data_IF_139921155401
#
_entry.id   IF_139921155401
#
_cell.length_a   1.000
_cell.length_b   1.000
_cell.length_c   1.000
_cell.angle_alpha   90.00
_cell.angle_beta   90.00
_cell.angle_gamma   90.00
#
_symmetry.space_group_name_H-M   'P 1'
#
loop_
_entity.id
_entity.type
_entity.pdbx_description
1 polymer ?
#
# COMPACT_ATOMS: atom_id res chain seq x y z
N UNK A 1 17.53 -17.11 -38.45
CA UNK A 1 17.34 -15.69 -38.18
C UNK A 1 16.18 -16.14 -36.72
N UNK A 2 16.19 -15.78 -35.87
CA UNK A 2 15.87 -16.10 -34.33
C UNK A 2 14.18 -15.35 -33.75
N UNK A 3 12.87 -15.78 -34.87
CA UNK A 3 12.09 -15.00 -34.57
C UNK A 3 11.27 -14.94 -33.11
N UNK A 4 11.92 -15.54 -32.41
CA UNK A 4 11.85 -15.72 -30.83
C UNK A 4 12.18 -14.33 -30.27
N UNK A 5 13.54 -13.96 -30.67
CA UNK A 5 14.30 -12.87 -30.14
C UNK A 5 13.80 -11.79 -30.78
N UNK A 6 13.12 -11.82 -31.62
CA UNK A 6 12.37 -10.27 -32.18
C UNK A 6 11.25 -10.03 -31.60
N UNK A 7 10.29 -11.00 -31.08
CA UNK A 7 9.15 -10.40 -30.31
C UNK A 7 9.10 -10.36 -29.30
N UNK A 8 10.30 -10.83 -28.49
CA UNK A 8 10.36 -10.43 -26.87
C UNK A 8 10.96 -8.87 -27.20
N UNK A 9 11.85 -8.86 -28.24
CA UNK A 9 11.96 -6.82 -28.36
C UNK A 9 11.15 -6.43 -28.33
N UNK A 10 10.38 -6.84 -29.35
CA UNK A 10 8.43 -5.86 -29.34
C UNK A 10 7.89 -5.58 -28.37
N UNK A 11 7.74 -7.00 -27.55
CA UNK A 11 6.90 -6.69 -26.25
C UNK A 11 7.31 -5.87 -25.28
N UNK A 12 8.76 -5.73 -24.89
CA UNK A 12 9.86 -5.15 -24.31
C UNK A 12 9.38 -3.25 -24.95
N UNK A 13 9.63 -3.14 -26.10
CA UNK A 13 9.25 -2.37 -26.60
C UNK A 13 8.00 -1.15 -26.44
N UNK A 14 7.11 -2.10 -26.66
CA UNK A 14 5.55 -1.94 -26.53
C UNK A 14 5.04 -1.80 -25.00
N UNK A 15 5.87 -2.64 -23.78
CA UNK A 15 5.76 -2.06 -22.40
C UNK A 15 6.43 -0.88 -21.94
N UNK A 16 7.41 -0.67 -22.58
CA UNK A 16 7.93 0.81 -22.49
C UNK A 16 7.54 2.10 -23.04
N UNK A 17 7.08 2.00 -23.97
CA UNK A 17 6.28 2.52 -24.53
C UNK A 17 4.78 2.95 -24.15
N UNK A 18 4.16 1.86 -23.58
CA UNK A 18 3.36 1.93 -22.36
C UNK A 18 2.95 2.62 -21.10
N UNK A 19 4.45 2.27 -20.48
CA UNK A 19 4.88 3.21 -19.59
C UNK A 19 5.36 4.36 -19.83
N UNK A 20 5.59 4.71 -20.82
CA UNK A 20 6.15 6.26 -21.22
C UNK A 20 4.80 6.75 -21.54
N UNK A 21 3.97 6.73 -21.94
CA UNK A 21 2.66 7.06 -22.31
C UNK A 21 1.81 7.28 -21.31
N UNK A 22 1.89 6.43 -19.83
CA UNK A 22 1.43 6.27 -18.62
C UNK A 22 1.81 7.66 -17.85
N UNK A 23 3.20 7.66 -17.68
CA UNK A 23 3.75 8.62 -17.07
C UNK A 23 3.60 9.99 -18.07
N UNK A 24 3.14 10.39 -19.31
CA UNK A 24 3.08 11.27 -19.96
C UNK A 24 1.39 12.02 -19.49
N UNK A 25 0.92 10.61 -19.71
CA UNK A 25 -0.75 11.39 -18.81
C UNK A 25 -0.75 11.42 -17.47
N UNK A 26 0.27 11.15 -16.73
CA UNK A 26 -0.08 11.10 -15.21
C UNK A 26 0.88 12.95 -15.31
N UNK A 27 1.73 13.35 -16.00
CA UNK A 27 2.49 13.80 -15.52
C UNK A 27 1.45 15.26 -16.90
N UNK A 28 0.69 15.44 -17.76
CA UNK A 28 -0.57 15.86 -17.60
C UNK A 28 -1.55 15.96 -16.77
N UNK A 29 -2.30 15.17 -16.77
CA UNK A 29 -3.45 14.95 -15.69
C UNK A 29 -3.74 14.53 -14.19
N UNK A 30 -2.40 14.28 -13.42
CA UNK A 30 -2.52 13.96 -12.15
C UNK A 30 -2.37 15.37 -11.51
N UNK A 31 -3.66 15.29 -10.41
CA UNK A 31 -3.78 16.31 -9.51
C UNK A 31 -2.97 16.66 -8.36
N UNK A 32 -2.77 17.85 -8.08
CA UNK A 32 -2.20 17.82 -6.70
C UNK A 32 -2.56 17.03 -5.61
N UNK A 33 -1.51 16.10 -5.22
CA UNK A 33 -1.70 15.30 -4.44
C UNK A 33 -1.27 15.30 -3.08
N UNK A 34 -1.92 15.54 -1.69
CA UNK A 34 -1.65 15.97 -0.23
C UNK A 34 -0.71 14.99 -0.17
N UNK A 35 0.01 14.13 -0.14
CA UNK A 35 0.82 13.15 0.56
C UNK A 35 2.06 13.52 -0.14
N UNK A 36 1.88 13.50 -1.38
CA UNK A 36 3.69 14.25 -2.12
C UNK A 36 3.37 15.31 -2.12
N UNK A 37 3.21 16.35 -2.25
CA UNK A 37 3.25 17.26 -2.28
C UNK A 37 3.62 17.86 -1.03
N UNK A 38 2.55 18.11 0.29
CA UNK A 38 2.91 18.19 1.55
C UNK A 38 4.05 17.52 2.28
N UNK A 39 4.06 15.81 2.25
CA UNK A 39 4.89 14.87 3.18
C UNK A 39 6.30 14.31 2.25
N UNK A 40 5.79 13.56 1.45
CA UNK A 40 6.55 13.07 0.37
C UNK A 40 7.67 13.37 0.04
N UNK A 41 7.45 14.25 -1.25
CA UNK A 41 8.42 14.96 -2.11
C UNK A 41 9.49 16.06 -1.12
N UNK A 42 9.19 17.00 0.04
CA UNK A 42 9.70 17.77 1.10
C UNK A 42 10.67 16.65 1.70
N UNK A 43 10.34 15.24 2.07
CA UNK A 43 11.14 14.80 3.15
C UNK A 43 12.11 13.60 2.01
N UNK A 44 12.08 14.04 0.55
CA UNK A 44 12.97 12.96 -0.35
C UNK A 44 13.91 14.28 -0.61
N UNK A 45 13.36 15.48 -0.79
CA UNK A 45 14.55 16.92 -0.91
C UNK A 45 15.47 17.05 0.42
N UNK A 46 14.72 16.94 1.60
CA UNK A 46 15.54 16.71 2.90
C UNK A 46 16.97 15.74 3.05
N UNK A 47 16.09 14.64 2.67
CA UNK A 47 17.58 14.10 2.69
C UNK A 47 18.14 13.84 1.91
N UNK A 48 18.17 14.45 0.54
CA UNK A 48 18.77 14.68 -0.91
C UNK A 48 19.73 16.05 -0.34
N UNK A 49 19.34 16.57 0.58
CA UNK A 49 19.90 18.03 0.97
C UNK A 49 20.62 17.97 2.23
N UNK A 50 21.00 16.59 2.53
CA UNK A 50 21.75 16.34 4.00
C UNK A 50 21.32 17.07 5.18
N UNK A 51 19.70 17.15 4.90
CA UNK A 51 18.43 17.47 6.42
C UNK A 51 17.93 16.27 6.83
N UNK A 52 17.61 15.87 7.53
CA UNK A 52 16.61 14.74 8.37
C UNK A 52 15.29 15.10 7.96
N UNK A 53 14.76 14.04 7.39
CA UNK A 53 13.26 13.56 6.58
C UNK A 53 12.53 14.20 7.81
N UNK A 54 12.79 13.65 9.09
CA UNK A 54 11.86 13.85 10.23
C UNK A 54 11.72 15.11 10.88
N UNK A 55 12.51 16.46 10.13
CA UNK A 55 12.16 17.49 10.05
C UNK A 55 10.61 18.14 8.94
N UNK A 56 10.53 17.42 8.28
CA UNK A 56 9.27 17.50 7.60
C UNK A 56 8.01 17.58 8.27
N UNK A 57 7.17 18.38 8.50
CA UNK A 57 6.32 18.27 9.61
C UNK A 57 5.20 17.33 8.49
N UNK A 58 4.71 16.37 9.52
CA UNK A 58 3.46 15.21 8.97
C UNK A 58 4.19 13.76 8.66
N UNK A 59 5.98 14.18 7.79
CA UNK A 59 6.39 12.58 7.65
C UNK A 59 6.77 11.69 8.64
N UNK A 60 6.24 10.50 8.71
CA UNK A 60 5.95 9.68 9.65
C UNK A 60 6.61 8.12 8.98
N UNK A 61 6.68 8.01 7.82
CA UNK A 61 7.00 7.47 7.20
C UNK A 61 8.67 6.54 7.97
N UNK A 62 8.29 4.75 7.75
CA UNK A 62 10.03 4.50 8.07
C UNK A 62 11.26 4.93 7.08
N UNK A 63 11.89 5.24 7.06
CA UNK A 63 13.03 5.65 6.64
C UNK A 63 13.59 4.92 5.22
N UNK A 64 13.03 3.95 5.20
CA UNK A 64 13.56 2.64 3.78
C UNK A 64 12.08 3.00 2.88
N UNK A 65 11.10 3.97 3.65
CA UNK A 65 10.27 4.37 2.19
C UNK A 65 10.85 5.28 0.99
N UNK A 66 12.13 5.90 1.59
CA UNK A 66 13.17 6.93 1.19
C UNK A 66 12.98 6.70 -0.68
N UNK A 67 13.74 5.73 -0.70
CA UNK A 67 14.43 4.79 -1.86
C UNK A 67 13.36 5.07 -2.82
N UNK A 68 11.88 4.67 -3.02
CA UNK A 68 10.74 4.18 -3.62
C UNK A 68 10.18 5.47 -3.78
N UNK A 69 10.28 6.71 -3.22
CA UNK A 69 10.22 8.30 -3.13
C UNK A 69 10.73 8.88 -4.13
N UNK A 70 12.34 8.35 -4.30
CA UNK A 70 13.02 8.89 -5.58
C UNK A 70 12.71 8.90 -6.65
N UNK A 71 11.93 8.75 -7.49
CA UNK A 71 11.12 9.86 -8.32
C UNK A 71 11.03 11.20 -7.92
N UNK A 72 10.38 11.34 -6.46
CA UNK A 72 9.75 12.67 -6.39
C UNK A 72 10.58 13.63 -6.17
N UNK A 73 12.27 13.42 -6.57
CA UNK A 73 13.36 14.61 -7.14
C UNK A 73 12.68 14.92 -8.55
N UNK A 74 12.15 14.38 -9.69
CA UNK A 74 11.99 14.74 -10.33
C UNK A 74 11.41 16.46 -10.62
N UNK A 75 11.19 16.84 -11.94
CA UNK A 75 10.08 18.13 -12.45
C UNK A 75 8.81 17.48 -11.40
N UNK A 76 8.30 18.51 -11.15
CA UNK A 76 7.21 17.95 -10.32
C UNK A 76 6.40 17.33 -10.82
N UNK A 77 5.67 17.45 -12.47
CA UNK A 77 4.56 17.50 -13.05
C UNK A 77 5.33 15.65 -13.47
N UNK A 78 6.63 15.77 -14.01
CA UNK A 78 7.21 14.35 -14.14
C UNK A 78 7.08 13.50 -12.86
N UNK A 79 7.72 14.00 -12.10
CA UNK A 79 7.90 12.69 -10.57
C UNK A 79 6.38 12.12 -10.43
N UNK A 80 5.68 12.96 -10.23
CA UNK A 80 3.99 12.85 -9.80
C UNK A 80 3.64 11.81 -10.78
N UNK A 81 3.96 12.24 -12.57
CA UNK A 81 3.36 10.93 -13.60
C UNK A 81 3.92 9.76 -13.22
N UNK A 82 5.33 9.69 -12.95
CA UNK A 82 6.06 8.41 -12.50
C UNK A 82 5.56 7.95 -11.52
N UNK A 83 5.24 8.75 -10.40
CA UNK A 83 4.62 7.95 -9.35
C UNK A 83 3.46 6.90 -9.33
N UNK A 84 2.27 7.81 -10.11
CA UNK A 84 0.83 6.96 -10.37
C UNK A 84 1.18 6.22 -10.98
N UNK A 85 2.30 6.48 -12.07
CA UNK A 85 2.55 5.42 -12.92
C UNK A 85 2.80 4.05 -12.23
N UNK A 86 3.93 4.11 -11.25
CA UNK A 86 4.34 3.08 -10.98
C UNK A 86 3.23 2.38 -10.03
N UNK A 87 2.75 3.40 -9.12
CA UNK A 87 1.23 2.49 -8.16
C UNK A 87 0.46 1.65 -9.22
N UNK A 88 0.04 2.52 -10.61
CA UNK A 88 -0.94 1.44 -11.43
C UNK A 88 -0.41 0.26 -11.64
N UNK A 89 1.04 0.34 -12.04
CA UNK A 89 1.91 -1.00 -12.39
C UNK A 89 1.96 -2.19 -11.35
N UNK A 90 2.49 -1.55 -10.34
CA UNK A 90 2.89 -1.89 -8.76
C UNK A 90 1.61 -2.84 -8.51
N UNK A 91 0.35 -2.37 -8.31
CA UNK A 91 -0.89 -2.44 -8.28
C UNK A 91 -1.45 -3.66 -8.89
N UNK A 92 -1.56 -3.59 -10.51
CA UNK A 92 -1.64 -4.45 -11.04
C UNK A 92 -1.20 -6.00 -11.35
N UNK A 93 0.31 -5.65 -10.99
CA UNK A 93 1.15 -6.60 -10.72
C UNK A 93 0.98 -7.44 -9.56
N UNK A 94 0.41 -6.73 -8.49
CA UNK A 94 0.39 -7.12 -7.43
C UNK A 94 -1.14 -8.27 -7.25
N UNK A 95 -2.05 -7.43 -8.01
CA UNK A 95 -2.79 -8.18 -7.85
C UNK A 95 -3.42 -8.92 -9.17
N UNK A 96 -1.97 -9.54 -9.82
CA UNK A 96 -1.64 -10.86 -10.58
C UNK A 96 -1.26 -11.62 -10.16
N UNK A 97 0.04 -11.51 -8.85
CA UNK A 97 0.13 -12.28 -8.25
C UNK A 97 -0.98 -12.77 -6.98
N UNK A 98 -1.59 -12.11 -6.48
CA UNK A 98 -2.66 -12.42 -5.80
C UNK A 98 -4.01 -13.17 -7.13
N UNK A 99 -3.71 -13.43 -7.98
CA UNK A 99 -4.61 -14.52 -8.63
C UNK A 99 -6.06 -14.09 -8.81
N UNK A 100 -5.94 -12.39 -8.77
CA UNK A 100 -6.87 -11.96 -9.05
C UNK A 100 -7.78 -12.04 -10.83
N UNK A 101 -8.71 -12.91 -10.68
CA UNK A 101 -9.65 -12.43 -11.87
C UNK A 101 -9.54 -11.00 -11.99
N UNK A 102 -9.46 -10.71 -13.53
CA UNK A 102 -9.84 -9.60 -14.32
C UNK A 102 -10.82 -8.55 -13.93
N UNK A 103 -12.23 -9.63 -13.73
CA UNK A 103 -13.20 -8.31 -13.39
C UNK A 103 -13.00 -7.77 -11.55
N UNK A 104 -12.81 -8.68 -10.78
CA UNK A 104 -12.41 -8.11 -9.76
C UNK A 104 -11.24 -7.18 -9.85
N UNK A 105 -9.97 -7.21 -10.63
CA UNK A 105 -8.69 -6.58 -10.25
C UNK A 105 -9.46 -5.45 -11.02
N UNK A 106 -10.15 -4.90 -12.07
CA UNK A 106 -10.48 -3.89 -12.69
C UNK A 106 -11.71 -3.43 -11.86
N UNK A 107 -12.41 -3.99 -11.32
CA UNK A 107 -13.49 -3.29 -9.73
C UNK A 107 -12.25 -2.93 -8.68
N UNK A 108 -11.75 -3.44 -8.32
CA UNK A 108 -10.78 -2.89 -7.46
C UNK A 108 -10.17 -1.80 -7.22
N UNK A 109 -9.67 -1.48 -8.91
CA UNK A 109 -8.71 -0.26 -8.97
C UNK A 109 -9.80 0.83 -9.77
N UNK A 110 -11.01 0.38 -9.78
CA UNK A 110 -12.18 1.22 -9.74
C UNK A 110 -12.81 2.12 -8.91
N UNK A 111 -12.33 1.32 -7.35
CA UNK A 111 -13.21 1.52 -6.26
C UNK A 111 -13.21 3.08 -5.74
N UNK A 112 -14.13 3.74 -5.15
CA UNK A 112 -13.61 5.28 -4.49
C UNK A 112 -12.26 4.80 -3.70
N UNK A 113 -12.05 4.30 -2.73
CA UNK A 113 -11.02 3.66 -1.73
C UNK A 113 -9.85 3.94 -3.04
N UNK A 114 -9.59 3.11 -3.59
CA UNK A 114 -8.01 3.26 -4.80
C UNK A 114 -8.29 4.64 -5.49
N UNK A 115 -9.32 5.08 -5.97
CA UNK A 115 -9.45 6.24 -6.77
C UNK A 115 -8.67 7.53 -5.36
N UNK A 116 -9.60 7.55 -3.93
CA UNK A 116 -8.67 8.40 -2.95
C UNK A 116 -7.48 8.07 -3.06
N UNK A 117 -6.88 6.71 -3.18
CA UNK A 117 -5.22 6.51 -3.30
C UNK A 117 -4.74 7.64 -3.88
N UNK A 118 -5.54 6.99 -5.43
CA UNK A 118 -4.34 7.79 -6.74
C UNK A 118 -4.48 9.52 -6.23
N UNK A 119 -5.44 10.19 -6.02
CA UNK A 119 -5.75 11.54 -5.30
C UNK A 119 -4.81 12.19 -3.96
N UNK A 120 -4.74 10.80 -3.43
CA UNK A 120 -4.11 11.54 -2.09
C UNK A 120 -2.16 11.34 -2.34
N UNK A 121 -2.23 9.81 -2.90
CA UNK A 121 -0.74 9.96 -3.97
C UNK A 121 0.00 9.51 -2.34
N UNK A 122 -0.83 8.15 -1.78
CA UNK A 122 -0.33 7.67 -1.09
C UNK A 122 0.73 6.53 -1.38
N UNK A 123 0.86 5.61 -0.40
CA UNK A 123 2.12 4.08 -0.88
C UNK A 123 1.65 3.15 -0.51
N UNK A 124 -0.36 2.92 -0.51
CA UNK A 124 -0.35 1.64 -0.21
C UNK A 124 -0.19 0.76 -1.21
N UNK A 125 0.63 0.85 -2.28
CA UNK A 125 0.79 0.02 -3.32
C UNK A 125 1.99 -0.37 -3.09
N UNK A 126 2.69 -0.07 -2.10
CA UNK A 126 3.95 -0.82 -1.44
C UNK A 126 3.71 -2.05 -0.73
N UNK A 127 3.28 -1.85 0.76
CA UNK A 127 2.75 -2.78 1.52
C UNK A 127 2.06 -3.67 0.47
N UNK A 128 0.68 -3.73 -0.62
CA UNK A 128 0.29 -5.05 -1.63
C UNK A 128 1.02 -5.32 -1.78
N UNK A 129 2.64 -4.86 -2.38
CA UNK A 129 3.52 -5.12 -3.16
C UNK A 129 4.25 -6.30 -2.45
N UNK A 130 4.29 -5.99 -0.79
CA UNK A 130 4.78 -6.67 0.09
C UNK A 130 4.21 -8.36 0.30
N UNK A 131 2.62 -7.94 0.30
CA UNK A 131 1.73 -9.33 0.26
C UNK A 131 1.55 -10.15 -0.98
N UNK A 132 2.37 -9.48 -1.94
CA UNK A 132 2.07 -10.67 -3.67
C UNK A 132 3.57 -11.05 -3.48
N UNK A 133 4.71 -10.95 -2.66
CA UNK A 133 6.26 -11.42 -2.64
C UNK A 133 6.66 -12.45 -1.50
N UNK A 134 7.73 -12.85 -1.70
CA UNK A 134 8.27 -13.99 -0.92
C UNK A 134 8.30 -14.02 0.18
N UNK A 135 7.89 -14.04 1.58
CA UNK A 135 7.78 -13.25 3.20
C UNK A 135 9.27 -12.20 3.33
N UNK A 136 10.80 -13.19 2.99
CA UNK A 136 12.15 -12.36 3.32
C UNK A 136 11.81 -10.94 2.63
N UNK A 137 11.64 -10.67 1.03
CA UNK A 137 11.34 -9.83 0.03
C UNK A 137 10.11 -8.58 0.86
N UNK A 138 8.95 -9.55 0.65
CA UNK A 138 7.81 -8.97 1.52
C UNK A 138 7.88 -8.18 2.94
N UNK A 139 7.90 -8.69 3.55
CA UNK A 139 7.75 -8.15 4.89
C UNK A 139 8.35 -6.80 5.39
N UNK A 140 9.58 -6.28 4.77
CA UNK A 140 10.15 -4.80 4.79
C UNK A 140 8.99 -3.87 3.75
N UNK A 141 8.26 -4.38 2.80
CA UNK A 141 7.24 -3.49 2.43
C UNK A 141 5.98 -3.55 3.16
N UNK A 142 5.65 -4.48 3.66
CA UNK A 142 4.11 -4.81 4.40
C UNK A 142 4.68 -3.72 5.81
N UNK A 143 5.57 -3.93 5.98
CA UNK A 143 6.43 -2.80 7.47
C UNK A 143 6.13 -1.24 6.93
N UNK A 144 5.89 -0.85 5.82
CA UNK A 144 5.99 0.77 5.99
C UNK A 144 4.50 0.98 6.07
N UNK A 145 3.72 0.18 5.78
CA UNK A 145 2.02 -0.01 6.48
C UNK A 145 1.45 -0.68 7.64
N UNK A 146 1.87 -1.05 9.00
CA UNK A 146 1.47 -2.26 9.34
C UNK A 146 -0.03 -2.39 9.26
N UNK A 147 -0.93 -1.29 9.76
CA UNK A 147 -2.05 -1.23 9.41
C UNK A 147 -3.01 -2.13 8.28
N UNK A 148 -1.92 -2.17 7.50
CA UNK A 148 -2.67 -2.85 5.22
C UNK A 148 -2.20 -4.23 5.88
N UNK A 149 -0.65 -4.59 6.37
CA UNK A 149 -0.58 -6.10 6.35
C UNK A 149 -0.33 -6.44 7.22
N UNK A 150 -0.54 -6.38 8.87
CA UNK A 150 -0.28 -6.93 10.09
C UNK A 150 -0.78 -8.34 10.40
N UNK A 151 -1.96 -8.56 9.52
CA UNK A 151 -2.92 -10.22 9.73
C UNK A 151 -1.89 -11.10 8.62
N UNK A 152 -1.63 -10.67 7.76
CA UNK A 152 -1.09 -11.31 6.55
C UNK A 152 0.84 -11.77 7.01
N UNK A 153 1.04 -10.82 7.60
CA UNK A 153 2.05 -11.10 8.69
C UNK A 153 2.24 -11.94 9.59
N UNK A 154 1.44 -11.75 10.41
CA UNK A 154 1.16 -13.08 11.09
C UNK A 154 0.51 -14.20 10.26
N UNK A 155 0.03 -14.55 9.89
CA UNK A 155 -0.90 -15.66 9.01
C UNK A 155 0.81 -16.41 8.43
N UNK A 156 1.49 -15.21 7.18
CA UNK A 156 2.78 -16.45 6.56
C UNK A 156 3.93 -16.68 7.93
N UNK A 157 4.11 -15.94 9.17
CA UNK A 157 5.05 -15.77 9.71
C UNK A 157 4.77 -17.24 10.28
N UNK A 158 3.56 -17.57 10.95
CA UNK A 158 3.06 -18.81 11.58
C UNK A 158 3.29 -20.04 10.40
N UNK A 159 3.26 -19.79 8.99
CA UNK A 159 2.83 -20.57 7.89
C UNK A 159 4.58 -20.85 8.08
N UNK A 160 5.25 -20.22 7.49
CA UNK A 160 6.79 -20.39 8.03
C UNK A 160 7.44 -20.93 9.41
N UNK A 161 6.81 -21.14 10.46
CA UNK A 161 7.37 -21.40 11.56
C UNK A 161 7.10 -23.02 11.11
N UNK A 162 5.75 -23.26 10.93
CA UNK A 162 5.32 -24.71 10.66
C UNK A 162 5.83 -25.73 9.79
N UNK A 163 6.50 -24.81 8.56
CA UNK A 163 6.74 -25.49 7.69
C UNK A 163 8.77 -25.85 7.72
N UNK A 164 9.17 -24.96 8.27
CA UNK A 164 10.90 -24.64 8.71
C UNK A 164 11.17 -24.14 9.69
N UNK A 165 10.53 -23.95 11.02
CA UNK A 165 10.62 -24.13 12.32
C UNK A 165 11.49 -22.55 12.72
N UNK A 166 12.28 -22.30 13.69
CA UNK A 166 12.74 -20.96 13.82
C UNK A 166 13.45 -20.76 12.76
N UNK A 167 14.55 -21.67 12.09
CA UNK A 167 15.53 -21.11 10.91
C UNK A 167 14.34 -20.90 9.67
N UNK A 168 13.51 -20.87 9.60
CA UNK A 168 12.54 -20.49 8.25
C UNK A 168 11.88 -19.33 8.87
N UNK A 169 11.55 -18.81 10.39
CA UNK A 169 11.22 -17.04 10.32
C UNK A 169 12.31 -16.22 10.43
N UNK A 170 13.39 -16.96 11.29
CA UNK A 170 14.83 -16.33 11.12
C UNK A 170 15.05 -15.92 9.94
N UNK A 171 15.18 -16.56 8.64
CA UNK A 171 15.42 -16.50 7.12
C UNK A 171 14.49 -15.51 6.76
N UNK A 172 13.19 -15.57 7.21
CA UNK A 172 12.33 -14.53 6.25
C UNK A 172 12.24 -13.18 7.24
N UNK A 173 12.88 -13.02 8.14
CA UNK A 173 12.88 -11.93 9.27
C UNK A 173 14.06 -11.31 9.84
N UNK A 174 14.86 -11.51 8.90
CA UNK A 174 16.65 -10.71 8.83
C UNK A 174 16.86 -9.74 7.68
N UNK A 175 15.88 -10.00 6.57
CA UNK A 175 16.17 -8.63 5.39
C UNK A 175 15.85 -7.82 6.54
N UNK A 176 14.34 -7.69 6.74
CA UNK A 176 13.95 -6.79 7.75
C UNK A 176 14.20 -5.97 8.90
N UNK A 177 14.69 -6.81 9.55
CA UNK A 177 15.69 -6.41 11.11
C UNK A 177 17.29 -5.92 10.73
N UNK A 178 17.62 -5.76 9.39
CA UNK A 178 18.55 -5.55 8.43
C UNK A 178 18.44 -4.13 8.07
N UNK A 179 17.17 -3.83 7.20
CA UNK A 179 16.77 -2.87 7.32
C UNK A 179 16.19 -1.69 7.50
N UNK A 180 15.61 -2.23 9.13
CA UNK A 180 15.25 -1.58 10.28
C UNK A 180 16.94 -0.89 11.00
N UNK A 181 17.55 -1.88 11.40
CA UNK A 181 18.82 -1.96 11.65
C UNK A 181 19.84 -0.76 11.04
N UNK A 182 20.03 -0.69 10.01
CA UNK A 182 20.23 0.36 9.30
C UNK A 182 19.73 1.85 9.17
N UNK A 183 17.73 1.63 9.63
CA UNK A 183 17.31 2.92 9.36
C UNK A 183 17.60 3.40 11.46
N UNK A 184 18.04 2.68 11.63
CA UNK A 184 18.33 3.32 13.20
C UNK A 184 19.72 3.92 13.30
N UNK A 185 20.52 3.27 12.46
CA UNK A 185 22.01 4.09 12.48
C UNK A 185 21.81 4.65 11.96
N UNK A 186 21.06 5.22 10.51
CA UNK A 186 21.51 6.44 9.87
C UNK A 186 20.14 7.50 10.43
N UNK A 187 18.99 6.95 10.62
CA UNK A 187 17.83 7.96 11.78
C UNK A 187 17.81 7.19 12.66
N UNK A 188 18.43 7.56 14.37
CA UNK A 188 17.70 7.04 15.41
C UNK A 188 16.60 7.81 16.17
N UNK A 189 16.36 8.68 15.81
CA UNK A 189 15.46 9.61 16.45
C UNK A 189 13.74 9.32 15.87
N UNK A 190 13.85 8.11 14.94
CA UNK A 190 12.87 8.47 13.63
C UNK A 190 11.78 7.64 14.30
N UNK A 191 11.54 6.74 15.28
CA UNK A 191 10.80 6.38 16.30
C UNK A 191 9.75 7.18 16.82
N UNK A 192 10.31 8.04 16.74
CA UNK A 192 9.82 9.27 18.25
C UNK A 192 8.44 10.15 17.04
N UNK A 193 9.08 10.19 15.65
CA UNK A 193 8.38 10.73 14.59
C UNK A 193 6.61 9.83 14.52
N UNK A 194 7.24 8.09 15.16
CA UNK A 194 5.46 7.58 14.73
C UNK A 194 4.68 8.72 16.04
N UNK A 195 5.41 9.12 17.35
CA UNK A 195 4.05 9.69 18.00
C UNK A 195 3.39 11.14 17.83
N UNK A 196 4.42 11.34 17.09
CA UNK A 196 3.36 12.53 15.65
C UNK A 196 2.48 12.38 15.07
N UNK A 197 2.25 11.30 14.77
CA UNK A 197 1.25 10.24 13.55
C UNK A 197 0.06 10.08 15.08
N UNK A 198 0.50 10.13 16.29
CA UNK A 198 -0.68 9.85 17.26
C UNK A 198 -1.50 11.42 17.60
N UNK A 199 -1.21 11.74 17.15
CA UNK A 199 -1.58 13.82 17.16
C UNK A 199 -2.96 13.66 16.98
N UNK A 200 -3.83 14.36 17.82
CA UNK A 200 -5.47 14.55 17.77
C UNK A 200 -5.60 14.87 16.17
N UNK A 201 -4.89 15.95 15.31
CA UNK A 201 -4.89 16.31 14.13
C UNK A 201 -5.03 15.28 13.29
N UNK A 202 -3.86 14.54 13.71
CA UNK A 202 -3.63 13.24 12.14
C UNK A 202 -4.71 12.37 12.24
N UNK A 203 -5.39 12.15 13.76
CA UNK A 203 -6.37 11.01 13.88
C UNK A 203 -7.39 12.00 13.54
N UNK A 204 -8.23 13.04 13.20
CA UNK A 204 -9.25 13.25 12.62
C UNK A 204 -9.64 13.20 11.35
N UNK A 205 -8.96 12.34 10.58
CA UNK A 205 -9.21 12.04 9.11
C UNK A 205 -9.42 10.47 9.26
N UNK A 206 -9.39 9.85 10.04
CA UNK A 206 -9.86 8.17 10.20
C UNK A 206 -10.80 8.08 10.47
N UNK A 207 -11.44 6.81 9.60
CA UNK A 207 -12.65 5.93 9.99
C UNK A 207 -12.56 5.17 11.39
N UNK A 208 -12.95 5.49 12.21
CA UNK A 208 -12.79 4.61 14.10
C UNK A 208 -13.68 3.37 13.99
N UNK A 209 -13.61 2.58 13.47
CA UNK A 209 -13.86 1.34 14.05
C UNK A 209 -13.60 0.65 15.57
N UNK A 210 -12.05 0.96 15.68
CA UNK A 210 -11.20 0.73 16.99
C UNK A 210 -12.21 1.53 18.13
N UNK A 211 -12.26 0.64 19.41
CA UNK A 211 -11.61 -0.92 19.71
C UNK A 211 -12.65 -1.94 18.88
N UNK A 212 -13.83 -1.66 18.73
CA UNK A 212 -15.13 -2.59 18.86
C UNK A 212 -14.80 -3.33 17.56
N UNK A 213 -14.41 -3.04 16.63
CA UNK A 213 -13.59 -4.18 15.23
C UNK A 213 -12.64 -4.82 15.70
N UNK A 214 -11.65 -4.73 16.89
CA UNK A 214 -10.96 -6.05 17.11
C UNK A 214 -11.45 -7.37 17.74
N UNK A 215 -12.49 -7.22 18.36
CA UNK A 215 -12.78 -9.01 18.44
C UNK A 215 -13.10 -9.46 16.83
N UNK A 216 -13.44 -8.80 16.06
CA UNK A 216 -13.72 -9.28 14.29
C UNK A 216 -12.64 -9.84 13.78
N UNK A 217 -11.48 -8.33 13.97
CA UNK A 217 -9.92 -9.00 13.70
C UNK A 217 -9.43 -10.17 13.87
N UNK A 218 -9.48 -10.22 15.33
CA UNK A 218 -9.31 -11.35 15.97
C UNK A 218 -9.40 -12.35 15.49
N UNK A 219 -10.69 -12.65 15.43
CA UNK A 219 -11.31 -13.76 14.93
C UNK A 219 -10.94 -14.62 13.48
N UNK A 220 -11.02 -13.06 12.68
CA UNK A 220 -10.63 -13.20 11.40
C UNK A 220 -9.01 -13.86 11.30
N UNK A 221 -8.32 -13.60 12.58
CA UNK A 221 -6.57 -14.03 12.30
C UNK A 221 -6.96 -15.22 12.85
N UNK A 222 -7.64 -15.50 13.85
CA UNK A 222 -7.32 -16.90 14.40
C UNK A 222 -8.37 -18.06 13.11
N UNK A 223 -9.28 -17.86 12.65
CA UNK A 223 -9.89 -18.61 11.71
C UNK A 223 -8.90 -18.47 10.54
N UNK A 224 -7.86 -17.66 9.79
CA UNK A 224 -7.47 -17.77 8.93
C UNK A 224 -6.09 -18.79 9.31
N UNK A 225 -5.93 -18.53 10.37
CA UNK A 225 -4.37 -19.59 11.09
C UNK A 225 -4.82 -20.73 11.64
N UNK A 226 -5.95 -21.40 11.87
CA UNK A 226 -6.72 -22.61 11.96
C UNK A 226 -6.95 -23.02 11.24
N UNK A 227 -7.56 -22.43 9.82
CA UNK A 227 -8.30 -22.74 8.68
C UNK A 227 -7.30 -23.01 7.42
N UNK A 228 -5.53 -22.38 7.35
CA UNK A 228 -4.89 -22.25 6.74
C UNK A 228 -5.23 -20.77 5.52
N UNK A 229 -5.77 -20.57 5.90
CA UNK A 229 -7.21 -19.15 5.13
C UNK A 229 -6.30 -18.12 4.79
N UNK A 230 -5.35 -17.37 3.99
CA UNK A 230 -4.97 -16.16 3.95
C UNK A 230 -5.77 -15.17 3.99
N UNK A 231 -6.71 -15.88 2.80
CA UNK A 231 -7.89 -14.18 2.47
C UNK A 231 -8.35 -13.64 4.26
N UNK A 232 -8.19 -14.57 4.85
CA UNK A 232 -9.31 -14.34 6.30
C UNK A 232 -8.12 -13.38 7.03
N UNK A 233 -6.88 -13.36 6.25
CA UNK A 233 -5.83 -12.47 7.29
C UNK A 233 -6.15 -11.04 6.43
N UNK A 234 -6.10 -10.58 5.29
CA UNK A 234 -6.53 -9.25 4.65
C UNK A 234 -6.89 -8.38 5.92
N UNK A 235 -7.96 -8.52 5.86
CA UNK A 235 -8.60 -7.47 6.67
C UNK A 235 -8.32 -7.18 7.95
N UNK A 236 -7.76 -8.37 8.92
CA UNK A 236 -6.83 -8.10 9.93
C UNK A 236 -6.60 -6.57 10.33
N UNK A 237 -5.81 -5.85 9.60
CA UNK A 237 -5.19 -4.84 9.62
C UNK A 237 -5.72 -3.58 9.94
N UNK A 238 -7.00 -3.47 8.98
CA UNK A 238 -7.80 -2.50 9.14
C UNK A 238 -8.46 -2.36 10.02
N UNK A 239 -9.05 -3.97 10.94
CA UNK A 239 -10.06 -4.39 12.15
C UNK A 239 -9.53 -3.94 13.50
N UNK A 240 -7.48 -4.49 13.50
CA UNK A 240 -7.58 -4.27 14.90
C UNK A 240 -6.73 -3.19 14.95
N UNK A 241 -6.62 -1.99 13.59
CA UNK A 241 -5.44 -0.95 14.09
C UNK A 241 -7.04 0.57 14.32
N UNK A 242 -5.72 1.35 15.29
CA UNK A 242 -6.70 2.76 15.92
C UNK A 242 -6.61 3.34 14.49
N UNK A 243 -6.25 3.60 13.92
CA UNK A 243 -6.04 4.79 12.75
C UNK A 243 -6.25 4.26 11.24
N UNK A 244 -7.31 4.44 10.51
CA UNK A 244 -7.36 3.79 9.25
C UNK A 244 -7.77 4.85 8.37
N UNK A 245 -6.84 5.30 7.16
CA UNK A 245 -7.06 6.27 6.33
C UNK A 245 -8.01 5.57 5.39
N UNK A 246 -9.10 6.40 4.67
CA UNK A 246 -10.34 5.75 3.99
C UNK A 246 -9.52 5.16 2.71
N UNK A 247 -8.72 5.59 2.16
CA UNK A 247 -7.72 4.53 1.12
C UNK A 247 -7.16 3.10 1.61
N UNK A 248 -7.34 3.20 3.23
CA UNK A 248 -6.65 2.01 3.22
C UNK A 248 -7.70 0.78 3.26
N UNK A 249 -8.98 1.39 3.40
CA UNK A 249 -9.90 0.38 3.75
C UNK A 249 -9.79 -0.57 1.92
N UNK A 250 -9.49 -0.38 1.07
CA UNK A 250 -8.85 -1.32 -0.29
C UNK A 250 -8.22 -2.49 0.33
N UNK A 251 -7.29 -2.65 1.65
CA UNK A 251 -7.14 -4.03 1.54
C UNK A 251 -8.20 -4.81 2.16
N UNK A 252 -9.57 -4.37 2.51
CA UNK A 252 -10.60 -5.60 2.69
C UNK A 252 -11.52 -6.38 1.48
N UNK A 253 -10.76 -5.76 0.32
CA UNK A 253 -10.91 -5.89 -0.64
C UNK A 253 -10.49 -7.08 -1.44
N UNK A 254 -9.70 -7.12 -0.82
CA UNK A 254 -8.03 -8.23 -1.30
C UNK A 254 -8.85 -9.53 -1.13
N UNK A 255 -9.45 -9.52 0.18
CA UNK A 255 -10.42 -11.11 0.49
C UNK A 255 -11.35 -11.42 -0.16
N UNK A 256 -12.08 -10.37 -1.80
CA UNK A 256 -12.76 -10.68 -2.58
C UNK A 256 -12.41 -10.60 -3.50
N UNK A 257 -11.10 -10.89 -3.76
CA UNK A 257 -10.70 -10.75 -5.37
C UNK A 257 -10.89 -12.01 -6.25
N UNK A 258 -11.41 -13.44 -5.53
CA UNK A 258 -11.59 -14.53 -5.83
C UNK A 258 -13.11 -14.62 -6.10
N UNK A 259 -13.95 -13.96 -5.72
CA UNK A 259 -15.51 -13.81 -5.90
C UNK A 259 -16.29 -12.98 -6.18
N UNK A 260 -16.25 -13.23 -7.53
CA UNK A 260 -16.91 -11.96 -8.85
C UNK A 260 -18.24 -11.37 -8.13
N UNK A 261 -19.28 -12.35 -7.82
CA UNK A 261 -20.37 -11.36 -6.97
C UNK A 261 -19.87 -10.57 -5.57
N UNK A 262 -19.25 -10.64 -4.82
CA UNK A 262 -18.78 -9.85 -3.65
C UNK A 262 -18.25 -9.07 -3.96
N UNK A 263 -17.57 -9.11 -5.11
CA UNK A 263 -16.47 -8.35 -5.26
C UNK A 263 -17.39 -6.90 -6.12
N UNK A 264 -18.34 -7.08 -6.80
CA UNK A 264 -19.41 -6.49 -7.22
C UNK A 264 -20.21 -5.82 -6.67
N UNK A 265 -20.60 -6.52 -5.35
CA UNK A 265 -21.58 -5.59 -4.78
C UNK A 265 -20.75 -5.04 -3.37
N UNK A 266 -19.80 -5.13 -2.59
CA UNK A 266 -18.53 -4.54 -2.29
C UNK A 266 -18.34 -3.13 -3.59
N UNK A 267 -18.03 -2.91 -4.23
CA UNK A 267 -17.46 -1.87 -4.86
C UNK A 267 -19.13 -1.34 -5.02
N UNK A 268 -20.39 -1.63 -5.67
CA UNK A 268 -21.09 -0.73 -5.90
C UNK A 268 -21.72 -0.10 -4.36
N UNK A 269 -21.64 -0.72 -3.00
CA UNK A 269 -22.08 -0.34 -1.87
C UNK A 269 -21.02 0.88 -1.72
N UNK A 270 -19.81 0.75 -1.99
CA UNK A 270 -18.63 1.64 -1.60
C UNK A 270 -18.78 2.94 -2.47
N UNK A 271 -19.34 3.05 -3.51
CA UNK A 271 -19.46 3.85 -4.34
C UNK A 271 -20.86 4.72 -3.50
N UNK A 272 -21.99 3.35 -4.00
CA UNK A 272 -23.43 4.38 -3.12
C UNK A 272 -22.78 5.15 -1.85
N UNK A 273 -22.16 4.94 -0.65
CA UNK A 273 -21.48 5.17 0.67
C UNK A 273 -20.68 6.55 0.17
N UNK A 274 -20.17 6.78 -0.77
CA UNK A 274 -18.90 7.81 -1.09
C UNK A 274 -20.17 8.88 -1.39
N UNK A 275 -21.12 8.35 -2.37
CA UNK A 275 -21.76 9.43 -3.04
C UNK A 275 -22.00 10.11 -1.77
N UNK A 276 -23.26 9.45 -0.77
CA UNK A 276 -24.16 9.10 0.18
C UNK A 276 -23.48 10.41 0.82
N UNK A 277 -21.76 10.56 1.45
CA UNK A 277 -20.57 10.94 1.60
C UNK A 277 -20.58 12.25 1.21
N UNK A 278 -20.59 12.17 -0.18
CA UNK A 278 -20.06 13.58 -0.47
C UNK A 278 -21.61 14.86 -1.24
N UNK A 279 -22.60 14.05 -0.83
CA UNK A 279 -24.39 14.76 -0.86
C UNK A 279 -24.09 15.17 0.46
N UNK A 280 -24.40 14.58 1.46
CA UNK A 280 -24.44 14.87 2.91
C UNK A 280 -23.45 16.36 3.11
N UNK A 281 -22.11 15.79 2.70
CA UNK A 281 -20.97 16.91 3.33
C UNK A 281 -21.20 18.07 2.31
N UNK A 282 -21.68 17.88 0.97
CA UNK A 282 -22.11 19.27 0.15
C UNK A 282 -23.00 20.01 0.55
N UNK A 283 -23.88 19.77 1.32
CA UNK A 283 -25.01 20.11 1.54
C UNK A 283 -25.98 19.92 0.61
N UNK A 284 -26.15 19.04 -0.17
CA UNK A 284 -27.19 18.28 -0.91
C UNK A 284 -28.45 18.02 -0.47
N UNK A 285 -28.07 16.96 0.96
CA UNK A 285 -28.69 16.15 2.05
C UNK A 285 -28.67 16.86 3.14
#
# INVERSE_FOLDING_TARGET
MDFSKHTEAVKTAAAVLAFLVLVGIGALISPTAIDIDRFFRPAVQAVFSGIDPYQVEGFFSPPWLIPFLTPLLLPDSLGRGLFLALTILVTVWALRCLEADLLPAALFLTTPFWVIEMMSGNVDWLPLLGISLPLPMGLPLMLLKPQFAIGVIFFRLWQTWKEGQGRGVVRAVWPTVLVMGISFLIYPHWLQSLTGAMSPAAQAYGLRFFPWSVPIGFFALIYSVREGRIKAAYPVGVLVSPHVSPYTWNVLLLSLLHNRFYMIVAWALSWLFWIGLILVYGGVL
#
